data_IF_745093735800
#
_entry.id   IF_745093735800
#
_cell.length_a   1.000
_cell.length_b   1.000
_cell.length_c   1.000
_cell.angle_alpha   90.00
_cell.angle_beta   90.00
_cell.angle_gamma   90.00
#
_symmetry.space_group_name_H-M   'P 1'
#
loop_
_entity.id
_entity.type
_entity.pdbx_description
1 polymer ?
#
# COMPACT_ATOMS: atom_id res chain seq x y z
N UNK A 1 -4.39 10.14 -8.15
CA UNK A 1 -4.47 9.38 -6.74
C UNK A 1 -3.81 7.54 -6.19
N UNK A 2 -3.50 7.78 -5.17
CA UNK A 2 -1.78 7.15 -4.71
C UNK A 2 -2.43 6.80 -3.24
N UNK A 3 -1.80 5.03 -3.54
CA UNK A 3 -1.62 4.49 -1.92
C UNK A 3 -0.28 4.47 -1.43
N UNK A 4 -0.05 6.02 -0.36
CA UNK A 4 1.29 6.00 -0.17
C UNK A 4 1.66 4.85 0.96
N UNK A 5 0.67 4.77 1.98
CA UNK A 5 0.62 3.82 3.02
C UNK A 5 -0.49 2.80 3.07
N UNK A 6 -0.73 1.30 2.87
CA UNK A 6 -1.73 0.38 2.31
C UNK A 6 -1.17 -0.71 3.16
N UNK A 7 -2.02 -1.71 3.91
CA UNK A 7 -1.78 -2.52 4.37
C UNK A 7 -2.35 -3.83 3.53
N UNK A 8 -2.22 -4.84 3.32
CA UNK A 8 -3.18 -6.07 2.39
C UNK A 8 -1.94 -7.28 2.70
N UNK A 9 -1.66 -7.26 4.33
CA UNK A 9 -1.00 -8.44 5.27
C UNK A 9 -2.08 -9.70 5.25
N UNK A 10 -3.76 -8.75 5.43
CA UNK A 10 -4.59 -9.62 5.64
C UNK A 10 -5.05 -11.03 4.41
N UNK A 11 -4.71 -9.89 3.57
CA UNK A 11 -5.53 -10.91 2.32
C UNK A 11 -4.38 -10.90 1.45
N UNK A 12 -2.54 -11.87 1.80
CA UNK A 12 -2.28 -12.53 1.03
C UNK A 12 -2.48 -13.72 0.89
N UNK A 13 -2.80 -14.37 -0.66
CA UNK A 13 -3.00 -14.79 -1.21
C UNK A 13 -1.87 -16.57 -1.30
N UNK A 14 -2.66 -17.40 -1.38
CA UNK A 14 -1.79 -18.64 -1.77
C UNK A 14 -1.54 -18.80 -3.17
N UNK A 15 -0.23 -19.29 -3.65
CA UNK A 15 0.32 -19.21 -4.66
C UNK A 15 -0.49 -19.79 -5.80
N UNK A 16 -1.10 -19.18 -6.92
CA UNK A 16 -1.77 -19.49 -7.71
C UNK A 16 -1.50 -20.42 -8.81
N UNK A 17 0.28 -19.97 -9.82
CA UNK A 17 0.55 -21.12 -10.45
C UNK A 17 1.94 -21.52 -9.89
N UNK A 18 2.12 -22.79 -10.60
CA UNK A 18 3.77 -24.08 -10.23
C UNK A 18 4.80 -22.24 -10.36
N UNK A 19 5.01 -21.32 -10.87
CA UNK A 19 6.06 -20.35 -10.82
C UNK A 19 6.17 -19.54 -9.18
N UNK A 20 4.66 -19.45 -8.88
CA UNK A 20 4.16 -18.45 -8.11
C UNK A 20 5.13 -18.67 -6.26
N UNK A 21 5.19 -20.08 -6.21
CA UNK A 21 5.80 -21.00 -4.85
C UNK A 21 7.28 -19.90 -4.90
N UNK A 22 8.11 -19.79 -5.98
CA UNK A 22 9.37 -19.19 -5.59
C UNK A 22 8.79 -17.83 -5.36
N UNK A 23 8.09 -17.11 -5.22
CA UNK A 23 8.12 -15.72 -4.98
C UNK A 23 7.41 -15.64 -3.18
N UNK A 24 6.62 -16.49 -2.44
CA UNK A 24 6.09 -16.68 -1.05
C UNK A 24 7.39 -16.28 -0.46
N UNK A 25 7.38 -15.89 0.67
CA UNK A 25 8.53 -15.61 1.32
C UNK A 25 9.77 -14.22 1.27
N UNK A 26 9.77 -14.47 -0.64
CA UNK A 26 11.02 -13.29 -0.82
C UNK A 26 10.82 -12.10 -0.69
N UNK A 27 11.70 -10.86 -0.48
CA UNK A 27 11.57 -9.53 -0.91
C UNK A 27 11.05 -9.00 -2.11
N UNK A 28 10.46 -8.25 -2.34
CA UNK A 28 9.83 -7.63 -3.44
C UNK A 28 11.67 -7.19 -4.17
N UNK A 29 11.60 -7.40 -5.48
CA UNK A 29 13.05 -6.62 -5.99
C UNK A 29 12.74 -6.68 -7.04
N UNK A 30 13.52 -6.37 -8.02
CA UNK A 30 13.17 -5.64 -9.50
C UNK A 30 13.50 -7.20 -10.39
N UNK A 31 14.27 -8.19 -9.91
CA UNK A 31 14.46 -9.85 -10.44
C UNK A 31 13.33 -10.39 -9.90
N UNK A 32 12.49 -10.17 -9.40
CA UNK A 32 11.48 -10.87 -9.30
C UNK A 32 9.66 -10.22 -9.88
N UNK A 33 10.02 -9.20 -10.76
CA UNK A 33 8.98 -8.29 -11.47
C UNK A 33 8.05 -9.35 -12.30
N UNK A 34 8.82 -10.12 -12.92
CA UNK A 34 8.54 -11.00 -14.15
C UNK A 34 6.93 -11.98 -12.91
N UNK A 35 7.43 -12.46 -12.17
CA UNK A 35 6.40 -13.39 -11.13
C UNK A 35 5.60 -12.36 -10.75
N UNK A 36 5.77 -11.21 -10.12
CA UNK A 36 4.67 -10.53 -9.47
C UNK A 36 3.92 -9.72 -10.25
N UNK A 37 4.21 -10.02 -11.37
CA UNK A 37 3.58 -9.23 -12.53
C UNK A 37 2.02 -10.28 -12.77
N UNK A 38 2.35 -11.00 -12.51
CA UNK A 38 1.14 -12.17 -12.33
C UNK A 38 0.76 -12.36 -11.44
N UNK A 39 1.36 -12.83 -10.52
CA UNK A 39 0.66 -13.22 -8.84
C UNK A 39 1.07 -12.39 -8.01
N UNK A 40 0.90 -10.96 -7.92
CA UNK A 40 1.07 -10.24 -6.63
C UNK A 40 0.73 -10.40 -5.51
N UNK A 41 -0.43 -10.80 -5.17
CA UNK A 41 -1.02 -10.92 -3.75
C UNK A 41 -0.09 -12.30 -3.33
N UNK A 42 0.73 -13.19 -3.67
CA UNK A 42 0.92 -14.15 -3.08
C UNK A 42 2.35 -14.25 -2.62
N UNK A 43 2.91 -12.87 -2.88
CA UNK A 43 3.87 -12.11 -1.79
C UNK A 43 3.71 -11.24 -0.83
N UNK A 44 4.20 -11.95 0.65
CA UNK A 44 3.53 -11.14 1.38
C UNK A 44 4.35 -9.58 1.89
N UNK A 45 5.82 -9.67 1.56
CA UNK A 45 6.95 -8.14 1.54
C UNK A 45 6.10 -7.64 0.67
N UNK A 46 5.11 -8.31 -0.43
CA UNK A 46 4.37 -6.76 -1.99
C UNK A 46 3.06 -6.29 -0.66
N UNK A 47 2.81 -7.57 -0.32
CA UNK A 47 0.84 -6.82 0.23
C UNK A 47 1.35 -5.91 1.66
N UNK A 48 2.67 -6.11 2.15
CA UNK A 48 2.86 -5.45 3.83
C UNK A 48 2.84 -4.05 3.65
N UNK A 49 3.05 -3.37 4.80
CA UNK A 49 2.73 -1.64 4.88
C UNK A 49 4.28 -1.67 4.14
N UNK A 50 4.22 -0.19 3.97
CA UNK A 50 5.97 0.17 3.62
C UNK A 50 6.76 1.20 4.18
N UNK A 51 7.73 1.03 4.58
CA UNK A 51 8.50 1.91 4.91
C UNK A 51 8.61 3.34 4.67
N UNK A 52 8.54 4.07 5.49
CA UNK A 52 8.67 5.68 5.26
C UNK A 52 9.62 6.04 4.55
N UNK A 53 10.65 5.49 4.52
CA UNK A 53 11.77 6.19 3.87
C UNK A 53 11.96 5.61 2.53
N UNK A 54 11.55 4.46 2.21
CA UNK A 54 11.17 4.25 1.07
C UNK A 54 9.70 4.94 0.08
N UNK A 55 8.48 5.54 0.95
CA UNK A 55 8.10 6.03 0.24
C UNK A 55 8.71 7.53 -0.16
N UNK A 56 9.65 8.12 0.76
CA UNK A 56 9.76 9.04 0.70
C UNK A 56 10.79 9.30 -0.26
N UNK A 57 11.51 8.06 -1.07
CA UNK A 57 12.22 7.87 -1.93
C UNK A 57 11.42 8.20 -3.35
N UNK A 58 10.54 7.13 -3.61
CA UNK A 58 9.52 7.50 -4.33
C UNK A 58 8.98 9.18 -4.35
N UNK A 59 8.54 9.11 -3.47
CA UNK A 59 7.91 11.11 -3.62
C UNK A 59 9.02 11.81 -4.05
N UNK A 60 10.30 11.77 -3.63
CA UNK A 60 11.09 12.96 -4.30
C UNK A 60 11.30 13.05 -6.09
N UNK A 61 10.91 11.71 -6.34
CA UNK A 61 10.85 11.46 -8.01
C UNK A 61 9.99 11.99 -8.77
N UNK A 62 8.79 11.81 -7.88
CA UNK A 62 7.58 12.69 -7.86
C UNK A 62 8.00 14.20 -8.05
N UNK A 63 8.54 14.84 -7.06
CA UNK A 63 9.10 16.19 -6.66
C UNK A 63 10.41 16.98 -7.57
N UNK A 64 10.89 16.35 -8.03
CA UNK A 64 12.30 16.11 -8.71
C UNK A 64 11.46 17.00 -10.46
N UNK A 65 10.01 16.14 -10.50
CA UNK A 65 9.12 16.25 -11.80
C UNK A 65 8.45 17.50 -11.88
N UNK A 66 8.61 18.35 -10.53
CA UNK A 66 7.44 19.10 -10.58
C UNK A 66 6.32 18.90 -9.59
N UNK A 67 6.12 17.65 -9.04
CA UNK A 67 5.21 17.54 -8.44
C UNK A 67 5.02 18.14 -6.91
N UNK A 68 3.50 18.62 -6.67
CA UNK A 68 3.43 19.17 -5.84
C UNK A 68 2.33 18.96 -4.40
N UNK A 69 1.65 17.77 -5.14
CA UNK A 69 0.10 17.38 -4.24
C UNK A 69 -0.05 15.78 -4.75
N UNK A 70 0.02 14.96 -3.49
CA UNK A 70 -0.69 13.82 -4.10
C UNK A 70 -1.91 13.90 -2.82
N UNK A 71 -2.78 13.09 -3.50
CA UNK A 71 -4.18 12.32 -2.66
C UNK A 71 -3.51 10.80 -2.18
N UNK A 72 -3.80 10.72 -0.60
CA UNK A 72 -3.70 9.18 -0.36
C UNK A 72 -4.87 8.80 -0.65
N UNK A 73 -5.39 7.99 -1.16
CA UNK A 73 -6.93 6.94 -1.34
C UNK A 73 -6.74 5.80 -0.15
N UNK A 74 -5.93 5.71 0.71
CA UNK A 74 -6.16 4.97 1.50
C UNK A 74 -7.55 5.40 2.85
N UNK A 75 -8.60 5.26 2.58
CA UNK A 75 -9.42 6.07 3.40
C UNK A 75 -9.62 5.25 4.47
N UNK A 76 -9.68 3.73 4.96
CA UNK A 76 -10.50 3.08 5.93
C UNK A 76 -8.84 2.54 6.71
N UNK A 77 -8.86 2.32 8.24
CA UNK A 77 -8.00 1.23 8.73
C UNK A 77 -7.86 -0.18 8.48
N UNK A 78 -9.03 -0.59 7.79
CA UNK A 78 -9.07 -2.19 6.99
C UNK A 78 -8.34 -1.86 5.93
N UNK A 79 -7.57 -1.20 5.46
CA UNK A 79 -6.56 -1.18 4.02
C UNK A 79 -5.33 -0.42 4.56
N UNK A 80 -5.04 -0.05 5.96
CA UNK A 80 -3.79 0.46 6.80
C UNK A 80 -3.82 2.06 6.27
N UNK A 81 -5.09 2.82 6.00
CA UNK A 81 -4.71 4.47 7.11
C UNK A 81 -3.75 4.39 7.71
N UNK A 82 -2.95 5.68 7.63
CA UNK A 82 -2.35 5.93 8.47
C UNK A 82 -1.89 7.22 8.53
N UNK A 83 -2.62 8.48 9.05
CA UNK A 83 -2.52 9.39 8.86
C UNK A 83 -1.05 10.29 9.59
N UNK A 84 -0.72 9.48 11.05
CA UNK A 84 0.84 9.94 11.18
C UNK A 84 1.68 9.90 10.27
N UNK A 85 1.75 8.64 9.78
CA UNK A 85 3.00 8.20 8.74
C UNK A 85 2.90 9.91 7.52
N UNK A 86 1.67 9.96 6.65
CA UNK A 86 1.05 10.81 5.82
C UNK A 86 1.85 12.15 6.50
N UNK A 87 1.12 12.38 7.56
CA UNK A 87 1.87 13.83 8.46
C UNK A 87 2.99 13.97 8.34
N UNK A 88 3.83 12.78 9.21
CA UNK A 88 5.22 12.81 8.72
C UNK A 88 6.14 13.28 7.44
N UNK A 89 5.81 12.75 6.24
CA UNK A 89 5.88 12.63 5.11
C UNK A 89 5.72 14.03 4.42
N UNK A 90 5.12 14.11 4.82
CA UNK A 90 4.42 15.99 4.77
C UNK A 90 5.30 16.98 5.32
N UNK A 91 5.77 16.90 6.35
CA UNK A 91 6.13 17.46 7.11
C UNK A 91 7.86 17.63 6.53
N UNK A 92 8.34 16.17 6.53
CA UNK A 92 9.92 16.04 5.87
C UNK A 92 10.76 16.41 4.28
N UNK A 93 9.20 16.53 3.58
CA UNK A 93 9.04 16.74 2.32
C UNK A 93 8.37 18.14 1.71
N UNK A 94 8.04 18.59 2.27
CA UNK A 94 7.33 19.96 1.93
C UNK A 94 6.21 19.78 0.87
N UNK A 95 5.96 18.21 0.67
CA UNK A 95 4.68 17.95 -0.32
C UNK A 95 3.27 18.30 0.04
N UNK A 96 2.18 18.80 -0.47
CA UNK A 96 1.21 18.44 0.42
C UNK A 96 0.01 17.06 0.28
N UNK A 97 -0.24 16.67 1.18
CA UNK A 97 -0.73 15.30 1.40
C UNK A 97 -2.21 15.89 1.31
N UNK A 98 -3.05 15.01 0.72
CA UNK A 98 -4.80 14.89 1.33
C UNK A 98 -4.71 13.80 1.77
N UNK A 99 -5.38 13.56 2.91
CA UNK A 99 -5.75 11.92 3.20
C UNK A 99 -7.22 12.15 3.00
N UNK A 100 -7.59 10.49 2.81
CA UNK A 100 -9.28 10.58 2.39
C UNK A 100 -9.56 9.45 3.44
N UNK A 101 -11.07 9.54 3.75
CA UNK A 101 -11.88 9.00 4.26
C UNK A 101 -13.05 8.04 3.73
N UNK A 102 -13.48 7.02 4.23
CA UNK A 102 -14.25 6.28 3.59
C UNK A 102 -14.47 4.75 3.63
N UNK A 103 -15.43 3.74 3.93
CA UNK A 103 -14.83 2.74 3.95
C UNK A 103 -15.03 1.69 2.71
N UNK A 104 -13.68 0.92 2.66
CA UNK A 104 -13.47 0.12 1.25
C UNK A 104 -14.22 -1.22 0.87
N UNK A 105 -14.08 -2.19 0.38
CA UNK A 105 -14.81 -3.58 -0.11
C UNK A 105 -15.06 -3.80 0.71
N UNK A 106 -16.47 -4.79 1.00
CA UNK A 106 -16.69 -5.36 2.28
C UNK A 106 -16.05 -6.61 2.59
N UNK A 107 -15.26 -6.98 1.84
CA UNK A 107 -14.09 -8.25 2.20
C UNK A 107 -12.99 -7.36 3.11
N UNK A 108 -12.83 -6.16 2.91
CA UNK A 108 -12.08 -5.88 4.33
C UNK A 108 -12.51 -5.03 5.78
N UNK A 109 -13.78 -4.45 5.07
CA UNK A 109 -14.93 -3.96 6.02
C UNK A 109 -15.97 -4.56 6.77
N UNK A 110 -16.24 -6.04 6.34
CA UNK A 110 -17.28 -6.92 6.85
C UNK A 110 -17.63 -6.77 8.26
N UNK A 111 -16.10 -6.57 9.35
CA UNK A 111 -16.57 -6.77 11.01
C UNK A 111 -17.33 -5.04 11.44
N UNK A 112 -17.16 -3.67 10.46
CA UNK A 112 -17.80 -3.06 10.47
C UNK A 112 -19.25 -2.75 9.96
N UNK A 113 -19.06 -3.20 8.66
CA UNK A 113 -20.69 -2.92 7.83
C UNK A 113 -22.11 -4.19 8.84
N UNK A 114 -21.77 -5.28 9.06
CA UNK A 114 -22.72 -5.44 10.08
C UNK A 114 -22.50 -5.41 11.63
N UNK A 115 -22.20 -4.35 12.00
CA UNK A 115 -22.55 -3.86 13.26
C UNK A 115 -23.94 -3.13 13.31
N UNK A 116 -24.75 -4.57 13.40
CA UNK A 116 -26.09 -4.21 14.16
C UNK A 116 -26.42 -3.33 15.38
N UNK A 117 -27.07 -1.75 15.68
CA UNK A 117 -27.36 -1.54 16.35
C UNK A 117 -27.91 -2.47 17.47
#
# INVERSE_FOLDING_TARGET
MKHLFNDLSSVVDEPHYAFSQQLVGKKVSADLQWGLKHDPYCCADNMDRKEIDDVIFEINNFMSLGGRTIVDATGSESIGRDASALREVALKTGLNIVASSGPYLEKFESTRIHKTC
#
